data_IF_865886109653
#
_entry.id   IF_865886109653
#
_cell.length_a   1.000
_cell.length_b   1.000
_cell.length_c   1.000
_cell.angle_alpha   90.00
_cell.angle_beta   90.00
_cell.angle_gamma   90.00
#
_symmetry.space_group_name_H-M   'P 1'
#
loop_
_entity.id
_entity.type
_entity.pdbx_description
1 polymer ?
#
# COMPACT_ATOMS: atom_id res chain seq x y z
N UNK A 1 23.37 -12.18 12.23
CA UNK A 1 22.14 -12.70 13.53
C UNK A 1 21.21 -12.24 12.82
N UNK A 2 20.17 -12.68 13.40
CA UNK A 2 18.52 -12.05 13.12
C UNK A 2 18.34 -11.11 14.49
N UNK A 3 18.00 -10.17 13.96
CA UNK A 3 17.58 -8.98 15.66
C UNK A 3 16.11 -9.37 15.59
N UNK A 4 15.56 -10.94 16.54
CA UNK A 4 14.58 -10.93 16.75
C UNK A 4 14.28 -10.57 17.69
N UNK A 5 14.85 -9.73 18.66
CA UNK A 5 14.56 -8.81 20.10
C UNK A 5 13.54 -7.76 19.63
N UNK A 6 12.40 -7.70 20.07
CA UNK A 6 11.62 -6.34 20.20
C UNK A 6 12.25 -5.33 20.74
N UNK A 7 12.96 -5.30 21.94
CA UNK A 7 13.83 -4.11 22.37
C UNK A 7 14.87 -3.51 22.16
N UNK A 8 15.61 -4.21 21.04
CA UNK A 8 16.58 -4.46 20.55
C UNK A 8 15.84 -3.24 18.87
N UNK A 9 14.91 -3.76 18.65
CA UNK A 9 14.08 -3.03 17.53
C UNK A 9 13.73 -1.51 17.92
N UNK A 10 13.06 -1.21 18.78
CA UNK A 10 12.63 -0.54 19.45
C UNK A 10 14.04 0.76 19.52
N UNK A 11 14.96 0.22 20.16
CA UNK A 11 16.37 0.81 20.25
C UNK A 11 16.99 1.16 19.16
N UNK A 12 16.87 0.85 18.05
CA UNK A 12 17.25 1.10 16.35
C UNK A 12 16.51 2.11 15.97
N UNK A 13 15.19 2.30 16.10
CA UNK A 13 13.95 2.97 15.43
C UNK A 13 14.36 4.41 16.32
N UNK A 14 14.74 4.26 17.89
CA UNK A 14 15.28 5.59 18.33
C UNK A 14 16.25 6.05 17.68
N UNK A 15 17.33 5.20 17.85
CA UNK A 15 18.26 5.62 16.86
C UNK A 15 18.12 6.22 15.72
N UNK A 16 17.75 5.68 14.88
CA UNK A 16 17.10 5.88 13.30
C UNK A 16 16.43 7.38 13.43
N UNK A 17 15.36 7.56 14.25
CA UNK A 17 15.05 9.10 14.36
C UNK A 17 16.18 10.10 14.75
N UNK A 18 17.24 9.76 15.62
CA UNK A 18 17.99 11.24 15.50
C UNK A 18 19.14 10.64 14.54
N UNK A 19 19.01 10.60 13.08
CA UNK A 19 19.69 10.15 12.18
C UNK A 19 21.14 9.30 11.94
N UNK A 20 20.90 8.29 13.19
CA UNK A 20 21.76 7.30 13.07
C UNK A 20 22.05 6.77 11.89
N UNK A 21 23.01 6.53 11.33
CA UNK A 21 23.16 5.72 9.52
C UNK A 21 23.43 4.46 9.82
N UNK A 22 23.84 3.87 10.61
CA UNK A 22 24.22 2.79 11.48
C UNK A 22 22.91 1.69 11.87
N UNK A 23 21.97 2.58 12.33
CA UNK A 23 20.54 1.95 12.96
C UNK A 23 20.13 1.90 11.71
N UNK A 24 20.10 3.29 11.00
CA UNK A 24 19.48 2.77 9.13
C UNK A 24 20.25 1.28 8.48
N UNK A 25 21.20 1.16 8.58
CA UNK A 25 21.97 0.16 7.58
C UNK A 25 21.32 -1.34 8.56
N UNK A 26 21.34 -1.45 9.28
CA UNK A 26 21.04 -2.38 10.41
C UNK A 26 19.08 -2.86 10.19
N UNK A 27 18.67 -2.06 10.17
CA UNK A 27 16.98 -1.92 9.96
C UNK A 27 16.64 -2.38 8.27
N UNK A 28 17.47 -1.65 7.15
CA UNK A 28 17.49 -1.98 6.21
C UNK A 28 18.18 -3.29 6.08
N UNK A 29 18.96 -3.92 6.60
CA UNK A 29 19.95 -5.37 6.44
C UNK A 29 18.38 -6.35 7.01
N UNK A 30 17.92 -5.82 7.53
CA UNK A 30 16.80 -7.29 8.45
C UNK A 30 15.58 -6.93 7.60
N UNK A 31 15.01 -6.11 6.57
CA UNK A 31 13.94 -5.58 5.92
C UNK A 31 13.97 -6.30 5.18
N UNK A 32 15.27 -5.72 3.66
CA UNK A 32 15.18 -5.17 2.70
C UNK A 32 14.83 -6.54 2.08
N UNK A 33 15.35 -7.78 1.95
CA UNK A 33 15.00 -8.89 1.54
C UNK A 33 13.52 -9.43 1.47
N UNK A 34 13.54 -8.99 2.52
CA UNK A 34 11.36 -9.55 2.79
C UNK A 34 10.56 -8.41 2.27
N UNK A 35 10.68 -7.11 1.77
CA UNK A 35 10.16 -6.37 1.59
C UNK A 35 10.29 -6.42 -0.12
N UNK A 36 11.46 -6.66 -0.81
CA UNK A 36 11.84 -6.65 -2.11
C UNK A 36 11.09 -8.08 -2.71
N UNK A 37 11.21 -9.10 -1.59
CA UNK A 37 10.62 -10.83 -2.15
C UNK A 37 8.78 -10.32 -2.30
N UNK A 38 8.56 -9.13 -1.88
CA UNK A 38 6.82 -8.99 -2.05
C UNK A 38 6.73 -8.10 -2.80
N UNK A 39 7.63 -6.75 -3.04
CA UNK A 39 7.38 -6.13 -4.46
C UNK A 39 7.34 -6.56 -5.89
N UNK A 40 8.50 -7.69 -5.79
CA UNK A 40 8.97 -8.57 -7.32
C UNK A 40 8.13 -9.54 -7.47
N UNK A 41 7.29 -9.53 -6.65
CA UNK A 41 5.78 -10.60 -6.90
C UNK A 41 4.56 -9.88 -7.36
N UNK A 42 4.61 -8.61 -7.06
CA UNK A 42 3.43 -7.44 -7.41
C UNK A 42 4.09 -6.98 -8.79
N UNK A 43 5.04 -6.44 -9.58
CA UNK A 43 5.85 -5.84 -10.59
C UNK A 43 5.72 -7.00 -11.33
N UNK A 44 7.05 -7.88 -10.88
CA UNK A 44 7.40 -8.90 -11.78
C UNK A 44 8.40 -8.85 -13.16
N UNK A 45 9.10 -7.61 -12.33
CA UNK A 45 10.53 -6.67 -12.64
C UNK A 45 11.23 -6.60 -11.63
N UNK A 46 12.79 -7.12 -12.19
CA UNK A 46 13.78 -7.12 -11.28
C UNK A 46 14.21 -5.34 -10.91
N UNK A 47 14.28 -4.70 -11.69
CA UNK A 47 14.54 -3.18 -11.69
C UNK A 47 14.16 -2.44 -11.19
N UNK A 48 12.16 -2.74 -11.67
CA UNK A 48 11.29 -1.83 -10.86
C UNK A 48 11.17 -2.25 -9.55
N UNK A 49 11.66 -3.40 -8.88
CA UNK A 49 11.23 -3.88 -7.80
C UNK A 49 12.45 -3.26 -7.12
N UNK A 50 14.13 -3.26 -7.41
CA UNK A 50 14.86 -2.50 -7.01
C UNK A 50 14.61 -0.95 -6.72
N UNK A 51 14.14 -0.84 -7.96
CA UNK A 51 13.87 1.49 -7.29
C UNK A 51 13.09 1.43 -6.48
N UNK A 52 12.26 0.66 -6.38
CA UNK A 52 10.62 0.75 -5.85
C UNK A 52 11.40 0.67 -4.03
N UNK A 53 12.14 -0.32 -3.62
CA UNK A 53 13.10 -0.78 -2.46
C UNK A 53 13.73 0.03 -2.37
N UNK A 54 14.48 0.78 -3.22
CA UNK A 54 15.46 1.95 -3.26
C UNK A 54 13.88 3.33 -2.23
N UNK A 55 13.20 3.69 -2.94
CA UNK A 55 12.56 4.42 -2.52
C UNK A 55 11.76 4.36 -1.72
N UNK A 56 11.36 3.06 -1.30
CA UNK A 56 10.81 2.94 0.27
C UNK A 56 11.65 3.53 1.21
N UNK A 57 13.17 2.72 1.75
CA UNK A 57 14.22 3.25 2.18
C UNK A 57 14.36 4.77 2.42
N UNK A 58 14.52 5.55 0.90
CA UNK A 58 14.82 6.90 1.31
C UNK A 58 13.55 7.61 1.43
N UNK A 59 12.48 7.02 1.92
CA UNK A 59 11.04 7.60 2.50
C UNK A 59 11.25 7.37 3.84
N UNK A 60 12.02 6.10 4.46
CA UNK A 60 11.71 5.72 5.51
C UNK A 60 13.09 6.98 6.03
N UNK A 61 14.42 6.55 5.56
CA UNK A 61 14.86 8.17 6.10
C UNK A 61 14.40 9.73 6.16
N UNK A 62 13.71 9.98 4.97
CA UNK A 62 13.41 11.20 5.19
C UNK A 62 12.46 11.51 6.42
N UNK A 63 11.31 10.25 6.44
CA UNK A 63 10.71 10.58 7.61
C UNK A 63 10.50 9.79 8.78
N UNK A 64 12.08 9.41 9.04
CA UNK A 64 12.37 9.23 10.29
C UNK A 64 12.03 9.78 11.54
N UNK A 65 12.04 10.75 11.68
CA UNK A 65 11.59 11.71 13.15
C UNK A 65 10.12 11.79 13.23
N UNK A 66 9.53 10.82 12.23
CA UNK A 66 7.66 10.55 12.47
C UNK A 66 7.41 9.55 12.87
N UNK A 67 8.65 8.00 12.86
CA UNK A 67 8.70 7.00 13.09
C UNK A 67 8.20 6.98 14.60
N UNK A 68 7.24 5.90 15.05
CA UNK A 68 6.84 5.86 16.18
C UNK A 68 7.31 4.34 16.31
N UNK A 69 8.11 4.20 17.74
CA UNK A 69 9.11 3.61 17.80
C UNK A 69 7.95 2.02 18.53
N UNK A 70 6.96 2.89 19.08
CA UNK A 70 6.04 1.68 19.91
C UNK A 70 5.08 1.04 18.69
N UNK A 71 4.93 1.42 17.58
CA UNK A 71 4.35 0.75 16.79
C UNK A 71 5.08 -0.15 15.52
N UNK A 72 4.56 -1.16 14.65
CA UNK A 72 5.66 -2.23 14.55
C UNK A 72 6.12 -2.03 12.82
N UNK A 73 7.34 -1.34 12.87
CA UNK A 73 8.44 -0.87 12.17
C UNK A 73 7.93 -1.68 10.54
N UNK A 74 7.59 -2.68 11.11
CA UNK A 74 7.23 -4.13 9.89
C UNK A 74 6.29 -3.89 9.02
N UNK A 75 5.16 -3.87 9.67
CA UNK A 75 3.81 -3.06 8.72
C UNK A 75 4.13 -1.76 8.49
N UNK A 76 4.59 -0.91 9.20
CA UNK A 76 4.78 0.54 8.49
C UNK A 76 6.10 0.34 7.23
N UNK A 77 6.76 -0.57 6.77
CA UNK A 77 7.24 -0.47 5.57
C UNK A 77 6.56 -1.40 5.19
N UNK A 78 5.74 -2.03 5.20
CA UNK A 78 4.82 -3.20 4.14
C UNK A 78 3.67 -1.85 3.65
N UNK A 79 2.83 -1.51 4.40
CA UNK A 79 2.28 -0.34 3.87
C UNK A 79 3.11 0.82 3.30
N UNK A 80 4.39 1.38 3.01
CA UNK A 80 4.56 1.99 2.13
C UNK A 80 5.34 1.55 1.25
N UNK A 81 5.88 0.25 1.10
CA UNK A 81 5.89 -0.38 -0.23
C UNK A 81 4.85 -0.78 -0.71
N UNK A 82 3.89 -1.20 -0.13
CA UNK A 82 2.39 -1.26 -1.24
C UNK A 82 2.35 -0.03 -1.86
N UNK A 83 2.09 1.35 -1.29
CA UNK A 83 1.45 2.29 -1.45
C UNK A 83 2.81 2.78 -3.04
N UNK A 84 4.28 2.82 -2.67
CA UNK A 84 4.93 3.20 -3.85
C UNK A 84 4.45 2.22 -5.34
N UNK A 85 4.27 0.08 -4.71
CA UNK A 85 3.46 -0.34 -5.88
C UNK A 85 2.49 0.14 -6.49
N UNK A 86 1.50 0.72 -5.87
CA UNK A 86 0.18 1.03 -6.60
C UNK A 86 0.57 2.40 -7.39
N UNK A 87 1.50 3.24 -6.51
CA UNK A 87 2.03 4.87 -7.50
C UNK A 87 2.63 4.56 -8.60
N UNK A 88 3.54 3.50 -8.41
CA UNK A 88 4.23 2.85 -10.18
C UNK A 88 3.15 2.74 -10.84
N UNK A 89 2.34 1.51 -10.32
CA UNK A 89 1.16 1.02 -11.62
C UNK A 89 0.19 2.44 -11.99
N UNK A 90 -0.23 3.56 -11.04
CA UNK A 90 -1.01 3.93 -11.78
C UNK A 90 0.40 4.63 -12.55
N UNK A 91 0.56 5.21 -12.44
CA UNK A 91 2.23 5.61 -13.22
C UNK A 91 2.21 5.36 -14.69
N UNK A 92 2.59 4.10 -14.50
CA UNK A 92 2.48 2.96 -15.84
C UNK A 92 1.03 3.30 -16.38
N UNK A 93 0.01 3.23 -16.21
CA UNK A 93 -1.31 3.03 -16.78
C UNK A 93 -1.69 5.01 -17.19
N UNK A 94 -1.38 5.87 -16.95
CA UNK A 94 -0.91 7.27 -17.40
C UNK A 94 -0.33 7.13 -18.49
N UNK A 95 0.70 6.72 -18.49
CA UNK A 95 1.48 6.76 -19.73
C UNK A 95 1.06 5.78 -20.98
N UNK A 96 0.60 4.48 -20.29
CA UNK A 96 -0.46 3.92 -21.72
C UNK A 96 -1.60 4.35 -22.13
N UNK A 97 -2.49 4.92 -21.21
CA UNK A 97 -3.06 6.45 -21.52
C UNK A 97 -3.03 6.70 -22.54
N UNK A 98 -2.19 8.33 -21.77
CA UNK A 98 -1.08 8.94 -22.96
C UNK A 98 -1.13 8.63 -24.23
N UNK A 99 0.43 7.54 -24.28
CA UNK A 99 0.15 6.83 -25.47
C UNK A 99 -0.55 6.59 -26.86
N UNK A 100 -2.06 5.89 -26.10
CA UNK A 100 -2.87 5.48 -26.93
C UNK A 100 -3.88 6.69 -27.30
N UNK A 101 -3.99 7.76 -26.50
CA UNK A 101 -4.77 8.81 -26.81
C UNK A 101 -3.67 9.60 -27.72
N UNK A 102 -2.54 9.60 -27.85
CA UNK A 102 -1.74 10.44 -28.52
C UNK A 102 -1.59 9.44 -30.02
N UNK A 103 -1.51 8.21 -29.97
CA UNK A 103 -2.04 7.24 -31.45
C UNK A 103 -2.98 7.80 -31.52
N UNK A 104 -4.06 7.51 -31.25
CA UNK A 104 -5.53 7.99 -31.70
C UNK A 104 -5.67 9.41 -32.40
N UNK A 105 -4.93 10.76 -31.65
CA UNK A 105 -5.62 11.41 -31.90
C UNK A 105 -4.42 12.86 -32.53
N UNK A 106 -3.33 12.40 -32.92
CA UNK A 106 -1.94 13.18 -33.39
C UNK A 106 -1.79 14.67 -33.10
N UNK A 107 -1.18 14.90 -32.08
CA UNK A 107 -0.94 16.04 -31.61
C UNK A 107 -1.90 17.19 -31.44
N UNK A 108 -2.22 17.46 -29.89
CA UNK A 108 -2.50 18.67 -29.70
C UNK A 108 -2.22 18.38 -27.88
N UNK A 109 -1.78 19.23 -27.22
CA UNK A 109 -1.66 19.61 -26.07
C UNK A 109 -2.08 18.51 -24.65
N UNK A 110 -1.50 18.13 -24.07
CA UNK A 110 -0.89 17.61 -23.13
C UNK A 110 -1.54 18.68 -21.74
N UNK A 111 -2.52 18.76 -21.33
CA UNK A 111 -3.17 19.59 -20.53
C UNK A 111 -2.69 19.01 -18.84
N UNK A 112 -2.28 19.12 -17.65
CA UNK A 112 -2.27 18.68 -16.35
C UNK A 112 -3.33 18.29 -15.68
N UNK A 113 -4.48 18.90 -15.99
CA UNK A 113 -6.11 18.80 -15.95
C UNK A 113 -6.77 17.20 -15.86
N UNK A 114 -5.80 16.00 -16.66
CA UNK A 114 -6.62 15.07 -16.94
C UNK A 114 -5.82 13.67 -15.89
N UNK A 115 -4.26 14.05 -15.45
CA UNK A 115 -4.35 13.60 -14.06
C UNK A 115 -5.01 13.00 -12.90
N UNK A 116 -6.02 14.09 -12.30
CA UNK A 116 -6.59 14.54 -11.22
C UNK A 116 -7.95 13.53 -11.77
N UNK A 117 -8.57 13.65 -13.23
CA UNK A 117 -9.88 12.97 -13.24
C UNK A 117 -9.81 12.10 -13.47
N UNK A 118 -8.36 10.86 -14.16
CA UNK A 118 -8.66 9.61 -13.69
C UNK A 118 -8.34 9.13 -12.49
N UNK A 119 -7.95 10.08 -11.33
CA UNK A 119 -7.66 9.68 -9.84
C UNK A 119 -8.85 9.70 -9.17
N UNK A 120 -9.89 10.91 -9.03
CA UNK A 120 -11.07 10.86 -8.77
C UNK A 120 -12.01 9.77 -9.40
N UNK A 121 -11.93 9.53 -10.44
CA UNK A 121 -12.54 8.60 -10.92
C UNK A 121 -12.68 7.25 -10.49
N UNK A 122 -11.59 6.89 -10.35
CA UNK A 122 -11.19 5.61 -9.86
C UNK A 122 -11.34 5.19 -8.42
N UNK A 123 -11.28 6.37 -7.48
CA UNK A 123 -11.17 6.61 -6.05
C UNK A 123 -13.02 6.53 -5.94
N UNK A 124 -13.56 7.35 -6.85
CA UNK A 124 -15.13 6.94 -6.46
C UNK A 124 -15.34 5.89 -7.16
N UNK A 125 -15.06 5.21 -8.02
CA UNK A 125 -15.49 3.60 -7.95
C UNK A 125 -15.08 2.65 -7.55
N UNK A 126 -14.28 2.78 -6.42
CA UNK A 126 -13.76 2.53 -5.12
C UNK A 126 -14.62 2.54 -4.02
N UNK A 127 -14.82 4.54 -3.79
CA UNK A 127 -16.05 4.73 -2.93
C UNK A 127 -17.34 4.16 -2.97
N UNK A 128 -18.14 4.02 -4.25
CA UNK A 128 -19.34 3.52 -4.17
C UNK A 128 -19.23 1.56 -4.10
N UNK A 129 -18.25 1.07 -4.15
CA UNK A 129 -18.10 -0.39 -4.04
C UNK A 129 -17.93 -0.46 -2.50
N UNK A 130 -17.55 0.40 -1.60
CA UNK A 130 -17.11 0.55 0.21
C UNK A 130 -18.49 1.31 0.38
N UNK A 131 -19.28 2.08 -0.34
CA UNK A 131 -20.55 3.01 0.07
C UNK A 131 -21.84 1.44 0.06
N UNK A 132 -21.66 0.41 -0.58
CA UNK A 132 -22.50 -0.77 -0.71
C UNK A 132 -21.97 -2.05 0.48
N UNK A 133 -20.98 -1.81 1.44
CA UNK A 133 -20.74 -2.44 2.59
C UNK A 133 -21.69 -2.26 3.75
N UNK A 134 -21.97 -2.96 4.56
CA UNK A 134 -22.14 -2.73 5.95
C UNK A 134 -21.53 -1.69 6.84
N UNK A 135 -21.95 -0.98 7.30
CA UNK A 135 -20.81 0.28 7.94
C UNK A 135 -20.27 -0.15 9.04
N UNK A 136 -20.77 -1.11 9.53
CA UNK A 136 -19.22 -1.30 10.62
C UNK A 136 -18.22 -2.51 9.84
N UNK A 137 -18.16 -2.90 8.35
CA UNK A 137 -17.68 -4.00 8.04
C UNK A 137 -16.55 -2.91 6.85
N UNK A 138 -17.31 -1.88 6.32
CA UNK A 138 -16.69 -0.69 5.95
C UNK A 138 -15.53 -0.22 6.50
N UNK A 139 -16.13 0.06 7.79
CA UNK A 139 -14.61 0.05 9.19
C UNK A 139 -14.01 0.07 9.31
N UNK A 140 -14.37 -1.66 9.21
CA UNK A 140 -12.77 -2.37 10.13
C UNK A 140 -12.14 -3.01 8.72
N UNK A 141 -12.90 -3.13 7.59
CA UNK A 141 -11.69 -2.84 5.97
C UNK A 141 -11.29 -2.38 6.22
N UNK A 142 -11.73 -0.42 6.03
CA UNK A 142 -10.47 0.39 6.09
C UNK A 142 -9.38 0.37 7.26
N UNK A 143 -9.26 0.16 8.32
CA UNK A 143 -8.52 -0.02 8.93
C UNK A 143 -7.77 -0.83 9.31
N UNK A 144 -7.88 -1.82 8.84
CA UNK A 144 -7.51 -3.09 8.42
C UNK A 144 -6.73 -3.11 6.96
N UNK A 145 -7.30 -2.72 5.90
CA UNK A 145 -6.62 -2.71 4.62
C UNK A 145 -6.35 -1.55 4.23
N UNK A 146 -6.61 -0.26 4.06
CA UNK A 146 -6.03 0.76 3.62
C UNK A 146 -5.46 1.50 5.23
N UNK A 147 -5.54 1.71 6.45
CA UNK A 147 -4.43 1.95 7.66
C UNK A 147 -3.27 1.15 7.67
N UNK A 148 -4.07 -0.18 7.57
CA UNK A 148 -2.57 -1.16 7.47
C UNK A 148 -2.87 -1.73 9.51
N UNK A 149 -3.91 -1.27 10.37
CA UNK A 149 -3.86 -1.58 11.58
C UNK A 149 -4.10 -3.61 11.23
N UNK A 150 -3.13 -3.77 12.66
CA UNK A 150 -3.32 -5.38 12.98
C UNK A 150 -4.81 -5.50 13.62
N UNK A 151 -5.44 -6.65 13.42
CA UNK A 151 -6.34 -7.13 14.08
C UNK A 151 -6.82 -7.41 15.24
N UNK A 152 -5.41 -7.28 16.13
CA UNK A 152 -5.62 -7.06 17.38
C UNK A 152 -5.91 -5.62 17.93
N UNK A 153 -5.19 -4.61 17.17
CA UNK A 153 -5.21 -2.97 17.39
C UNK A 153 -6.83 -2.78 17.00
N UNK A 154 -7.73 -3.42 16.01
CA UNK A 154 -8.64 -3.10 15.23
C UNK A 154 -9.64 -3.83 16.27
N UNK A 155 -9.58 -5.01 16.86
CA UNK A 155 -10.44 -5.87 17.95
C UNK A 155 -10.37 -5.22 19.19
N UNK A 156 -9.54 -4.17 19.93
CA UNK A 156 -9.34 -3.22 21.42
C UNK A 156 -9.83 -2.14 21.08
N UNK A 157 -9.65 -1.11 19.58
CA UNK A 157 -10.70 0.03 19.23
C UNK A 157 -12.01 -0.38 19.05
N UNK A 158 -12.18 -1.90 18.72
CA UNK A 158 -13.62 -1.43 18.23
C UNK A 158 -14.41 -2.48 19.38
N UNK A 159 -13.97 -2.62 20.48
CA UNK A 159 -14.41 -3.56 21.50
C UNK A 159 -14.87 -5.23 20.57
N UNK A 160 -14.23 -5.66 19.63
CA UNK A 160 -15.23 -6.98 19.00
C UNK A 160 -13.91 -8.46 19.07
N UNK A 161 -14.27 -9.31 19.01
CA UNK A 161 -13.25 -10.20 18.96
C UNK A 161 -12.14 -10.32 17.55
N UNK A 162 -10.77 -10.56 18.02
CA UNK A 162 -9.96 -10.60 16.52
C UNK A 162 -10.59 -11.51 15.33
N UNK A 163 -11.39 -12.53 15.79
CA UNK A 163 -12.15 -13.48 15.01
C UNK A 163 -13.18 -12.84 14.41
N UNK A 164 -13.86 -12.13 14.82
CA UNK A 164 -15.00 -10.81 13.95
C UNK A 164 -14.64 -9.88 13.09
N UNK A 165 -13.26 -9.12 13.81
CA UNK A 165 -12.36 -8.69 12.71
C UNK A 165 -12.07 -9.44 11.41
N UNK A 166 -11.43 -11.00 11.37
CA UNK A 166 -11.00 -11.36 10.40
C UNK A 166 -12.66 -11.69 9.61
N UNK A 167 -13.49 -12.06 10.67
CA UNK A 167 -14.68 -12.45 9.40
C UNK A 167 -15.18 -11.31 8.45
N UNK A 168 -15.03 -9.75 9.28
CA UNK A 168 -15.56 -9.03 8.61
C UNK A 168 -14.79 -8.54 7.09
N UNK A 169 -13.49 -8.44 7.40
CA UNK A 169 -12.20 -8.32 6.63
C UNK A 169 -12.47 -9.22 5.31
N UNK A 170 -12.73 -10.64 5.48
CA UNK A 170 -12.59 -11.84 4.58
C UNK A 170 -13.90 -11.24 4.05
N UNK A 171 -15.32 -11.01 4.49
CA UNK A 171 -16.06 -11.05 4.01
C UNK A 171 -16.36 -9.72 3.00
N UNK A 172 -15.80 -8.51 3.62
CA UNK A 172 -15.63 -7.37 2.24
C UNK A 172 -14.76 -7.74 1.49
N UNK A 173 -13.46 -8.14 1.42
CA UNK A 173 -12.77 -8.40 0.28
C UNK A 173 -13.31 -9.05 -0.62
N UNK A 174 -13.87 -10.47 -0.31
CA UNK A 174 -14.70 -10.97 -1.42
C UNK A 174 -15.92 -10.12 -1.86
N UNK A 175 -16.73 -9.50 -1.63
CA UNK A 175 -17.56 -8.24 -1.60
C UNK A 175 -16.73 -7.33 -2.76
N UNK A 176 -15.70 -6.99 -2.54
CA UNK A 176 -15.13 -5.83 -3.09
C UNK A 176 -14.84 -6.65 -4.20
N UNK A 177 -13.89 -7.62 -4.47
CA UNK A 177 -13.41 -8.57 -5.43
C UNK A 177 -14.33 -8.78 -6.42
N UNK A 178 -15.92 -9.54 -5.88
CA UNK A 178 -16.87 -9.53 -7.17
C UNK A 178 -17.20 -8.47 -7.59
N UNK A 179 -17.36 -7.38 -7.26
CA UNK A 179 -18.40 -5.92 -7.51
C UNK A 179 -17.04 -5.20 -8.64
N UNK A 180 -15.64 -5.57 -8.38
CA UNK A 180 -14.58 -5.28 -9.33
C UNK A 180 -14.61 -5.93 -10.46
N UNK A 181 -14.98 -6.89 -10.51
CA UNK A 181 -14.81 -8.03 -11.60
C UNK A 181 -16.15 -8.41 -12.58
N UNK A 182 -16.79 -7.45 -11.91
CA UNK A 182 -18.61 -7.34 -12.46
C UNK A 182 -18.60 -5.82 -13.35
N UNK A 183 -17.57 -5.33 -12.90
CA UNK A 183 -17.38 -3.92 -14.03
C UNK A 183 -16.41 -3.99 -14.62
N UNK A 184 -16.22 -4.75 -15.59
CA UNK A 184 -16.08 -5.12 -16.67
C UNK A 184 -15.46 -3.67 -17.60
N UNK A 185 -14.25 -3.13 -17.03
CA UNK A 185 -14.06 -1.59 -17.85
C UNK A 185 -12.86 -1.20 -17.51
N UNK A 186 -12.56 -1.60 -16.60
CA UNK A 186 -11.04 -0.89 -15.24
C UNK A 186 -10.26 -2.12 -15.56
N UNK A 187 -9.31 -2.23 -16.11
CA UNK A 187 -8.19 -3.60 -15.52
C UNK A 187 -7.57 -2.79 -15.04
N UNK A 188 -7.08 -1.69 -14.13
CA UNK A 188 -6.25 -0.82 -13.69
C UNK A 188 -6.74 -0.91 -12.15
N UNK A 189 -8.62 -0.81 -12.02
CA UNK A 189 -8.88 -1.17 -10.53
C UNK A 189 -9.31 -2.48 -9.71
N UNK A 190 -9.07 -3.51 -11.16
CA UNK A 190 -9.19 -4.88 -11.08
C UNK A 190 -7.49 -5.11 -9.91
N UNK A 191 -6.90 -4.68 -10.42
CA UNK A 191 -5.31 -4.55 -10.55
C UNK A 191 -4.89 -4.38 -9.44
N UNK A 192 -5.47 -3.05 -8.71
CA UNK A 192 -5.01 -2.24 -7.43
C UNK A 192 -5.59 -3.22 -6.83
N UNK A 193 -6.81 -3.49 -6.68
CA UNK A 193 -7.26 -4.32 -5.80
C UNK A 193 -7.20 -5.68 -5.39
N UNK A 194 -6.83 -6.32 -6.59
CA UNK A 194 -5.54 -7.86 -6.35
C UNK A 194 -4.29 -7.69 -5.40
N UNK A 195 -3.92 -5.95 -5.95
CA UNK A 195 -2.49 -5.33 -4.83
C UNK A 195 -2.64 -5.13 -3.94
N UNK A 196 -3.67 -4.51 -3.57
CA UNK A 196 -4.27 -4.37 -2.08
C UNK A 196 -4.76 -5.44 -1.02
N UNK A 197 -5.13 -6.05 -1.47
CA UNK A 197 -5.86 -7.16 -0.42
C UNK A 197 -5.83 -8.56 -0.48
N UNK A 198 -4.55 -9.02 -1.15
CA UNK A 198 -3.78 -10.30 -1.01
C UNK A 198 -3.33 -10.72 0.32
#
# INVERSE_FOLDING_TARGET
MPIDNPVEEKELLKNLSNGNTLAFEKLYLKYSARIYGNIIKLVKSTDVADDILQDVFVKIWEKRESIDPEKSFKTYLFVCSRHMVIDFFRKVSLEQLAENFLSENGSELYSHVEEDTVYRETGKALDKIFDQLPEKRKIIYKLCKVEGLSYKVVSEQLNISISTVHDHVVKAGRFVKKELLVHEGNTLTGLIFLLLFK
#
